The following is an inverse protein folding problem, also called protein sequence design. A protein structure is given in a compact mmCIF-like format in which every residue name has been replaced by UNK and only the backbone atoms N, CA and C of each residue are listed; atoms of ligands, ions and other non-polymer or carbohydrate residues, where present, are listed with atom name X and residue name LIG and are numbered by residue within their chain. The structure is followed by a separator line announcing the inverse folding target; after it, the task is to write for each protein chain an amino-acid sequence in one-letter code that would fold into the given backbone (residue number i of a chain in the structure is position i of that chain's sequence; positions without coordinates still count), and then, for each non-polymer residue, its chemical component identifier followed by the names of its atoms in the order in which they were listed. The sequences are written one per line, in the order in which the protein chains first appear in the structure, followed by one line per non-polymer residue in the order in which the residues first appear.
data_IF_240900763910
#
_entry.id   IF_240900763910
#
_cell.length_a   1.000
_cell.length_b   1.000
_cell.length_c   1.000
_cell.angle_alpha   90.00
_cell.angle_beta   90.00
_cell.angle_gamma   90.00
#
_symmetry.space_group_name_H-M   'P 1'
#
loop_
_entity.id
_entity.type
_entity.pdbx_description
1 polymer ?
#
# COMPACT_ATOMS: atom_id res chain seq x y z
N UNK A 1 13.78 19.11 14.88
CA UNK A 1 14.40 18.92 13.46
C UNK A 1 15.54 19.95 14.10
N UNK A 2 15.53 20.90 14.46
CA UNK A 2 16.24 21.73 14.97
C UNK A 2 16.79 22.90 13.94
N UNK A 3 15.69 22.97 12.48
CA UNK A 3 16.52 23.92 11.68
C UNK A 3 15.37 25.20 11.72
N UNK A 4 16.17 26.01 10.75
CA UNK A 4 14.96 27.53 10.28
C UNK A 4 13.64 27.07 9.37
N UNK A 5 12.98 28.28 9.67
CA UNK A 5 11.29 27.72 8.75
C UNK A 5 12.44 28.08 6.87
N UNK A 6 12.87 28.50 6.43
CA UNK A 6 13.31 28.60 4.98
C UNK A 6 13.91 27.27 4.48
N UNK A 7 14.60 26.73 5.52
CA UNK A 7 15.41 25.69 5.75
C UNK A 7 14.68 24.35 5.32
N UNK A 8 13.94 24.39 5.85
CA UNK A 8 12.39 23.51 5.88
C UNK A 8 11.85 23.12 4.98
N UNK A 9 11.85 24.74 4.30
CA UNK A 9 10.46 24.76 2.99
C UNK A 9 11.66 24.21 1.71
N UNK A 10 12.56 24.70 1.96
CA UNK A 10 13.69 23.85 0.90
C UNK A 10 14.14 22.55 0.81
N UNK A 11 14.18 21.87 2.15
CA UNK A 11 13.78 20.42 2.24
C UNK A 11 12.15 19.74 1.21
N UNK A 12 11.57 20.55 1.93
CA UNK A 12 10.31 19.93 1.74
C UNK A 12 9.89 19.84 -0.08
N UNK A 13 10.28 20.90 -0.82
CA UNK A 13 10.67 21.20 -1.92
C UNK A 13 11.32 20.27 -3.01
N UNK A 14 12.91 20.29 -2.32
CA UNK A 14 13.12 18.82 -2.84
C UNK A 14 12.78 17.84 -2.72
N UNK A 15 12.26 17.28 -1.77
CA UNK A 15 11.41 15.94 -1.29
C UNK A 15 10.19 15.40 -2.52
N UNK A 16 9.39 16.74 -2.53
CA UNK A 16 8.82 17.09 -3.80
C UNK A 16 8.81 16.45 -4.93
N UNK A 17 9.52 17.09 -5.29
CA UNK A 17 10.60 16.98 -6.25
C UNK A 17 11.13 15.84 -6.62
N UNK A 18 11.53 14.84 -5.72
CA UNK A 18 12.68 13.79 -6.29
C UNK A 18 11.29 12.87 -5.55
N UNK A 19 9.89 12.99 -5.11
CA UNK A 19 9.28 12.00 -5.47
C UNK A 19 8.11 12.07 -6.56
N UNK A 20 7.67 13.29 -7.08
CA UNK A 20 7.37 13.07 -8.50
C UNK A 20 8.03 12.52 -9.41
N UNK A 21 9.80 12.68 -9.73
CA UNK A 21 10.40 12.25 -10.50
C UNK A 21 10.55 10.79 -10.60
N UNK A 22 10.08 9.95 -9.10
CA UNK A 22 10.17 8.65 -9.36
C UNK A 22 8.96 8.10 -9.48
N UNK A 23 7.85 8.66 -9.36
CA UNK A 23 6.60 8.05 -9.59
C UNK A 23 6.59 8.17 -11.28
N UNK A 24 6.67 9.26 -11.85
CA UNK A 24 6.74 9.68 -13.09
C UNK A 24 7.46 8.48 -14.27
N UNK A 25 9.37 8.64 -13.68
CA UNK A 25 10.14 7.68 -14.04
C UNK A 25 9.72 6.47 -14.17
N UNK A 26 9.10 6.26 -12.92
CA UNK A 26 8.95 4.52 -12.84
C UNK A 26 10.53 4.23 -11.54
N UNK A 27 11.22 4.84 -10.62
CA UNK A 27 12.35 4.40 -10.54
C UNK A 27 11.87 3.85 -9.17
N UNK A 28 12.88 2.99 -8.82
CA UNK A 28 12.70 1.66 -7.64
C UNK A 28 12.43 3.38 -6.50
N UNK A 29 11.74 2.95 -5.58
CA UNK A 29 11.46 3.62 -3.79
C UNK A 29 12.38 2.77 -3.24
N UNK A 30 13.14 3.05 -2.39
CA UNK A 30 13.69 2.27 -1.07
C UNK A 30 13.36 3.34 -0.08
N UNK A 31 12.45 3.07 1.40
CA UNK A 31 12.16 3.61 2.75
C UNK A 31 13.60 2.95 3.31
N UNK A 32 14.23 3.76 3.71
CA UNK A 32 15.18 3.87 4.67
C UNK A 32 15.15 4.64 5.89
N UNK A 33 15.62 3.79 7.28
CA UNK A 33 15.39 4.52 8.34
C UNK A 33 14.50 4.81 8.81
N UNK A 34 14.46 5.96 10.12
CA UNK A 34 12.73 5.86 11.23
C UNK A 34 12.41 4.36 11.12
N UNK A 35 11.27 4.62 12.29
CA UNK A 35 10.48 3.39 12.81
C UNK A 35 9.41 3.78 11.76
N UNK A 36 8.98 2.63 10.82
CA UNK A 36 7.94 2.31 9.90
C UNK A 36 7.41 0.80 10.15
N UNK A 37 5.83 0.50 9.99
CA UNK A 37 5.32 -0.25 9.69
C UNK A 37 4.83 -0.82 8.67
N UNK A 38 4.45 -1.85 8.20
CA UNK A 38 3.53 -2.11 7.35
C UNK A 38 2.24 -2.74 7.76
N UNK A 39 0.96 -2.43 7.26
CA UNK A 39 -0.43 -2.34 8.33
C UNK A 39 -0.88 -3.44 6.94
N UNK A 40 -2.06 -4.28 7.34
CA UNK A 40 -2.39 -4.82 6.30
C UNK A 40 -3.89 -5.43 6.96
N UNK A 41 -5.17 -4.92 6.20
CA UNK A 41 -6.42 -5.71 6.85
C UNK A 41 -6.58 -6.73 6.49
N UNK A 42 -6.81 -7.84 7.23
CA UNK A 42 -7.27 -8.55 7.18
C UNK A 42 -8.69 -9.36 7.53
N UNK A 43 -9.28 -10.17 7.35
CA UNK A 43 -10.42 -10.95 7.28
C UNK A 43 -10.69 -12.21 7.57
N UNK A 44 -11.05 -12.57 8.72
CA UNK A 44 -11.85 -14.05 9.17
C UNK A 44 -12.61 -14.90 8.09
N UNK A 45 -12.28 -15.54 7.78
CA UNK A 45 -13.21 -16.68 6.57
C UNK A 45 -14.43 -16.86 7.67
N UNK A 46 -14.23 -17.07 8.85
CA UNK A 46 -15.07 -17.59 9.69
C UNK A 46 -16.38 -16.65 10.45
N UNK A 47 -16.25 -15.76 11.18
CA UNK A 47 -17.20 -14.55 11.30
C UNK A 47 -17.28 -13.62 10.87
N UNK A 48 -16.26 -13.22 9.61
CA UNK A 48 -16.41 -12.09 8.79
C UNK A 48 -15.44 -10.84 9.50
N UNK A 49 -15.27 -10.86 10.41
CA UNK A 49 -14.30 -9.72 11.38
C UNK A 49 -12.98 -9.54 10.77
N UNK A 50 -13.34 -7.87 10.61
CA UNK A 50 -11.91 -7.53 9.87
C UNK A 50 -10.93 -6.45 10.62
N UNK A 51 -9.96 -6.72 10.79
CA UNK A 51 -8.66 -6.29 11.86
C UNK A 51 -7.68 -5.36 11.04
N UNK A 52 -7.04 -4.67 11.66
CA UNK A 52 -5.26 -4.56 11.12
C UNK A 52 -4.27 -5.14 11.53
N UNK A 53 -3.88 -5.92 10.65
CA UNK A 53 -2.58 -6.98 11.11
C UNK A 53 -1.22 -5.94 10.85
N UNK A 54 -0.78 -5.55 11.88
CA UNK A 54 0.45 -5.01 11.41
C UNK A 54 2.11 -5.90 11.48
N UNK A 55 2.24 -6.12 10.01
CA UNK A 55 3.67 -7.17 10.16
C UNK A 55 4.78 -6.49 10.98
N UNK A 56 4.62 -7.64 12.01
CA UNK A 56 6.13 -7.38 12.88
C UNK A 56 6.56 -8.76 12.43
N UNK A 57 8.03 -8.41 12.35
CA UNK A 57 8.99 -9.61 12.12
C UNK A 57 9.17 -10.74 12.19
N UNK A 58 8.29 -11.16 13.18
CA UNK A 58 7.97 -12.09 13.63
C UNK A 58 6.28 -12.93 13.52
N UNK A 59 6.59 -13.52 12.14
CA UNK A 59 5.35 -14.05 11.73
C UNK A 59 4.67 -15.14 12.67
N UNK A 60 4.05 -14.66 13.40
CA UNK A 60 2.86 -15.52 14.15
C UNK A 60 1.60 -14.94 14.02
N UNK A 61 1.40 -16.45 13.70
CA UNK A 61 -0.25 -16.24 12.79
C UNK A 61 -0.97 -15.97 13.31
N UNK A 62 -1.71 -14.83 13.34
CA UNK A 62 -2.70 -13.56 13.61
C UNK A 62 -4.12 -14.56 14.17
N UNK A 63 -4.49 -14.94 15.25
CA UNK A 63 -5.69 -15.12 15.54
C UNK A 63 -6.79 -14.05 14.89
N UNK A 64 -7.96 -14.50 14.85
CA UNK A 64 -9.44 -13.63 14.75
C UNK A 64 -9.84 -13.37 15.55
N UNK A 65 -9.79 -12.05 16.57
CA UNK A 65 -10.03 -11.79 18.00
C UNK A 65 -11.39 -11.57 18.27
N UNK A 66 -12.35 -12.11 17.66
CA UNK A 66 -13.75 -12.30 17.75
C UNK A 66 -14.38 -13.71 17.83
N UNK A 67 -13.14 -14.71 17.02
CA UNK A 67 -13.80 -16.41 16.93
C UNK A 67 -12.74 -17.42 17.29
N UNK A 68 -11.32 -16.36 17.80
CA UNK A 68 -9.54 -17.29 17.44
C UNK A 68 -9.57 -18.34 16.29
N UNK A 69 -10.34 -18.12 15.62
CA UNK A 69 -10.48 -18.89 14.24
C UNK A 69 -9.07 -18.33 13.51
N UNK A 70 -7.93 -19.30 13.31
CA UNK A 70 -6.55 -18.84 12.33
C UNK A 70 -6.80 -19.19 10.78
N UNK A 71 -8.56 -19.21 10.35
CA UNK A 71 -8.20 -19.28 9.00
C UNK A 71 -8.92 -17.56 8.75
N UNK A 72 -7.85 -16.73 8.07
CA UNK A 72 -8.04 -15.38 7.56
C UNK A 72 -7.87 -15.15 5.91
N UNK A 73 -8.18 -14.16 5.11
CA UNK A 73 -7.55 -13.97 4.33
C UNK A 73 -7.22 -12.12 4.63
N UNK A 74 -5.83 -11.63 3.67
CA UNK A 74 -6.03 -10.25 3.39
C UNK A 74 -7.46 -9.89 3.25
N UNK A 75 -8.27 -8.93 3.20
CA UNK A 75 -8.79 -7.92 3.35
C UNK A 75 -8.05 -7.19 2.12
N UNK A 76 -8.08 -7.64 0.88
CA UNK A 76 -7.55 -7.11 -0.27
C UNK A 76 -8.13 -6.06 -1.02
N UNK A 77 -7.21 -4.84 -0.42
CA UNK A 77 -7.57 -3.35 -1.39
C UNK A 77 -7.03 -4.39 -2.78
N UNK A 78 -8.33 -4.25 -3.40
CA UNK A 78 -8.71 -4.42 -4.47
C UNK A 78 -7.83 -3.63 -5.96
N UNK A 79 -6.39 -4.14 -5.87
CA UNK A 79 -5.49 -3.42 -6.81
C UNK A 79 -5.43 -4.92 -7.75
N UNK A 80 -5.99 -4.86 -9.15
CA UNK A 80 -5.58 -5.22 -10.17
C UNK A 80 -6.55 -6.66 -10.35
N UNK A 81 -7.62 -6.45 -10.07
CA UNK A 81 -8.62 -8.52 -10.47
C UNK A 81 -9.27 -7.55 -11.63
N UNK A 82 -8.89 -6.94 -12.64
CA UNK A 82 -9.76 -6.67 -13.72
C UNK A 82 -9.66 -8.19 -14.61
N UNK A 83 -10.95 -8.78 -14.27
CA UNK A 83 -11.56 -9.82 -15.02
C UNK A 83 -11.35 -9.78 -16.13
N UNK A 84 -10.66 -9.66 -17.48
CA UNK A 84 -10.66 -9.69 -18.68
C UNK A 84 -11.88 -10.29 -19.09
N UNK A 85 -12.85 -9.84 -19.13
CA UNK A 85 -14.05 -9.99 -20.08
C UNK A 85 -15.15 -8.84 -20.36
N UNK A 86 -14.64 -7.42 -20.78
CA UNK A 86 -15.15 -6.64 -21.30
C UNK A 86 -14.05 -6.09 -22.91
N UNK A 87 -15.36 -6.99 -24.25
CA UNK A 87 -15.05 -6.70 -25.15
C UNK A 87 -14.69 -5.31 -25.97
N UNK A 88 -13.93 -4.15 -25.86
CA UNK A 88 -13.58 -3.28 -26.39
C UNK A 88 -13.63 -3.45 -27.90
N UNK A 89 -14.52 -3.24 -29.08
CA UNK A 89 -14.70 -3.34 -30.00
C UNK A 89 -13.55 -2.50 -30.80
N UNK A 90 -13.47 -2.85 -32.04
CA UNK A 90 -12.03 -2.01 -32.81
C UNK A 90 -12.18 -0.49 -32.45
N UNK A 91 -11.48 0.17 -32.11
CA UNK A 91 -11.25 1.66 -32.09
C UNK A 91 -10.37 1.83 -33.31
N UNK A 92 -11.57 2.12 -34.61
CA UNK A 92 -10.56 2.09 -35.60
C UNK A 92 -9.97 4.11 -36.15
N UNK A 93 -8.59 4.05 -36.39
CA UNK A 93 -8.71 5.08 -36.78
C UNK A 93 -7.24 5.26 -38.04
N UNK A 94 -8.46 4.80 -39.33
CA UNK A 94 -7.25 5.81 -40.31
C UNK A 94 -7.83 6.52 -40.39
N UNK A 95 -6.53 7.53 -41.01
CA UNK A 95 -5.94 8.61 -41.17
C UNK A 95 -6.47 10.01 -41.06
#
# INVERSE_FOLDING_TARGET
MGISRPTFFRILNSAHCKGADALVKGKAIRIEGGKYHFSQFVKCLKCGHVWEEVQKENIQASECPECHSTEWVPAGNHRGWCHGRRQRGPFDYLD
#
